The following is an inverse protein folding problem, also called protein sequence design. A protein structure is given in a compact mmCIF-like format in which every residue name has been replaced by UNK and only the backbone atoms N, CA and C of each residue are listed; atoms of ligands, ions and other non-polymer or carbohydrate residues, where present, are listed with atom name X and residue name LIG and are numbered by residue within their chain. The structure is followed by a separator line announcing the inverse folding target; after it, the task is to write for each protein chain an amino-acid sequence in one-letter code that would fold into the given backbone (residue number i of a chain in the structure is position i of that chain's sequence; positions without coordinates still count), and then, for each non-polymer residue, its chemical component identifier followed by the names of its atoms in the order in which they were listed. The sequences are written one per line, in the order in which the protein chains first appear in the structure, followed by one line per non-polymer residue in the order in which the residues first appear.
data_IF_189849828209
#
_entry.id   IF_189849828209
#
_cell.length_a   1.000
_cell.length_b   1.000
_cell.length_c   1.000
_cell.angle_alpha   90.00
_cell.angle_beta   90.00
_cell.angle_gamma   90.00
#
_symmetry.space_group_name_H-M   'P 1'
#
loop_
_entity.id
_entity.type
_entity.pdbx_description
1 polymer ?
#
# COMPACT_ATOMS: atom_id res chain seq x y z
N UNK A 1 -4.83 -12.52 10.00
CA UNK A 1 -3.84 -11.58 10.54
C UNK A 1 -3.87 -10.46 9.28
N UNK A 2 -4.58 -9.04 9.93
CA UNK A 2 -4.76 -7.78 9.46
C UNK A 2 -3.20 -7.32 9.20
N UNK A 3 -2.58 -6.17 8.20
CA UNK A 3 -1.80 -5.10 8.34
C UNK A 3 -2.35 -3.58 8.23
N UNK A 4 -1.69 -2.88 8.43
CA UNK A 4 -2.21 -1.12 8.58
C UNK A 4 -1.46 -0.35 7.68
N UNK A 5 -1.64 0.53 7.22
CA UNK A 5 -1.20 1.44 6.75
C UNK A 5 -1.92 2.85 7.54
N UNK A 6 -1.27 3.92 8.19
CA UNK A 6 -2.03 4.98 8.58
C UNK A 6 -0.68 6.04 8.14
N UNK A 7 -1.84 7.11 8.14
CA UNK A 7 -1.33 8.73 7.61
C UNK A 7 -1.25 9.68 8.69
N UNK A 8 -1.96 9.20 10.18
CA UNK A 8 -2.20 9.87 11.25
C UNK A 8 -2.24 9.13 12.70
N UNK A 9 -2.03 9.25 13.83
CA UNK A 9 -2.32 8.27 14.95
C UNK A 9 -4.53 8.06 14.86
N UNK A 10 -5.41 8.50 14.02
CA UNK A 10 -6.73 8.54 14.43
C UNK A 10 -6.98 7.25 13.42
N UNK A 11 -8.35 6.44 13.93
CA UNK A 11 -8.58 5.59 13.11
C UNK A 11 -9.25 5.62 11.84
N UNK A 12 -9.55 6.77 11.46
CA UNK A 12 -10.12 7.00 10.07
C UNK A 12 -8.97 7.57 8.94
N UNK A 13 -7.64 7.12 9.36
CA UNK A 13 -6.35 7.74 9.18
C UNK A 13 -5.56 6.47 9.22
N UNK A 14 -6.39 5.08 9.19
CA UNK A 14 -5.93 3.89 9.20
C UNK A 14 -6.62 3.00 8.19
N UNK A 15 -5.90 2.39 7.06
CA UNK A 15 -6.26 1.13 6.21
C UNK A 15 -6.08 0.19 6.82
N UNK A 16 -6.80 -0.75 6.86
CA UNK A 16 -6.74 -2.36 7.37
C UNK A 16 -7.06 -3.26 6.49
N UNK A 17 -6.38 -4.27 6.11
CA UNK A 17 -6.23 -5.03 5.20
C UNK A 17 -5.84 -6.97 5.47
N UNK A 18 -6.06 -7.90 4.87
CA UNK A 18 -5.56 -8.84 4.82
C UNK A 18 -4.09 -9.19 4.41
N UNK A 19 -3.54 -9.61 5.80
CA UNK A 19 -1.85 -9.97 5.41
C UNK A 19 -1.55 -10.90 3.92
N UNK A 20 -2.31 -11.26 3.58
CA UNK A 20 -2.04 -12.07 1.98
C UNK A 20 -2.44 -10.96 0.92
N UNK A 21 -3.33 -10.27 1.29
CA UNK A 21 -3.76 -8.66 0.28
C UNK A 21 -2.77 -8.20 0.04
N UNK A 22 -2.16 -7.45 1.69
CA UNK A 22 -0.90 -6.38 1.68
C UNK A 22 0.09 -7.26 1.24
N UNK A 23 0.58 -8.73 0.86
CA UNK A 23 1.64 -9.36 0.50
C UNK A 23 1.98 -9.34 -1.07
N UNK A 24 -0.02 -9.41 -1.44
CA UNK A 24 0.27 -9.23 -2.98
C UNK A 24 0.00 -7.88 -3.76
N UNK A 25 -0.18 -6.74 -2.88
CA UNK A 25 0.14 -4.93 -3.04
C UNK A 25 1.95 -4.97 -3.07
N UNK A 26 2.52 -5.64 -1.99
CA UNK A 26 3.75 -5.08 -2.11
C UNK A 26 4.27 -5.90 -3.20
N UNK A 27 4.21 -6.95 -3.57
CA UNK A 27 4.61 -7.56 -4.61
C UNK A 27 4.36 -6.97 -6.06
N UNK A 28 3.38 -6.24 -6.82
CA UNK A 28 2.83 -5.38 -7.28
C UNK A 28 3.58 -4.17 -7.17
N UNK A 29 4.18 -3.82 -6.00
CA UNK A 29 4.90 -2.56 -6.09
C UNK A 29 6.26 -3.03 -6.09
N UNK A 30 6.64 -3.96 -5.85
CA UNK A 30 8.19 -4.67 -6.23
C UNK A 30 8.29 -4.81 -8.29
N UNK A 31 7.24 -5.55 -8.49
CA UNK A 31 7.06 -5.72 -10.03
C UNK A 31 6.81 -3.98 -10.61
N UNK A 32 6.54 -3.46 -10.26
CA UNK A 32 7.07 -1.81 -10.83
C UNK A 32 7.36 -1.18 -10.41
N UNK A 33 7.99 -1.28 -9.52
CA UNK A 33 8.43 0.10 -9.03
C UNK A 33 10.19 -0.46 -8.83
N UNK A 34 10.72 -1.50 -9.35
CA UNK A 34 11.94 -2.25 -9.74
C UNK A 34 13.44 -1.14 -9.31
N UNK A 35 12.85 -0.41 -9.30
CA UNK A 35 13.81 0.98 -9.38
C UNK A 35 14.51 1.54 -8.23
N UNK A 36 13.28 1.02 -7.06
CA UNK A 36 13.29 1.37 -5.76
C UNK A 36 12.91 0.26 -4.71
N UNK A 37 14.47 -0.12 -4.60
CA UNK A 37 13.99 -1.49 -3.76
C UNK A 37 14.03 -1.08 -2.34
N UNK A 38 14.09 0.25 -1.98
CA UNK A 38 13.82 0.41 -0.32
C UNK A 38 12.42 0.91 -0.27
N UNK A 39 11.60 1.44 -1.43
CA UNK A 39 10.31 1.37 -0.76
C UNK A 39 9.31 -0.14 -0.37
N UNK A 40 10.06 -0.83 -1.61
CA UNK A 40 9.59 -2.69 -1.53
C UNK A 40 10.20 -3.10 0.05
N UNK A 41 11.44 -2.94 0.25
CA UNK A 41 12.05 -3.09 1.39
C UNK A 41 11.37 -2.88 2.60
N UNK A 42 10.76 -1.59 2.55
CA UNK A 42 10.58 -0.82 4.09
C UNK A 42 8.59 -1.30 3.81
N UNK A 43 8.03 -1.77 2.82
CA UNK A 43 6.73 -2.21 2.71
C UNK A 43 6.51 -3.61 3.42
N UNK A 44 7.86 -4.54 2.94
CA UNK A 44 7.72 -5.67 2.99
C UNK A 44 8.46 -6.20 4.84
N UNK A 45 9.31 -5.50 5.29
CA UNK A 45 9.40 -5.04 6.52
C UNK A 45 8.20 -4.60 7.35
N UNK A 46 7.16 -3.69 7.25
CA UNK A 46 6.28 -3.29 8.06
C UNK A 46 5.46 -4.10 7.98
N UNK A 47 4.69 -4.85 6.85
CA UNK A 47 4.36 -6.02 6.56
C UNK A 47 4.45 -7.05 7.79
N UNK A 48 5.78 -7.16 8.06
CA UNK A 48 6.18 -8.05 9.14
C UNK A 48 5.71 -7.58 10.53
N UNK A 49 5.94 -6.53 10.82
CA UNK A 49 5.76 -5.80 11.59
C UNK A 49 4.38 -5.30 12.00
N UNK A 50 3.14 -5.68 11.14
CA UNK A 50 2.13 -5.28 11.50
C UNK A 50 1.66 -3.85 10.65
N UNK A 51 2.15 -3.45 10.56
CA UNK A 51 1.74 -2.46 9.31
C UNK A 51 2.86 -1.16 9.06
N UNK A 52 2.51 0.00 8.65
CA UNK A 52 3.31 1.16 8.13
C UNK A 52 2.78 2.28 9.00
N UNK A 53 3.48 3.27 9.08
CA UNK A 53 2.64 4.75 9.65
C UNK A 53 3.59 6.15 8.82
N UNK A 54 2.81 6.31 7.81
CA UNK A 54 3.40 6.98 7.04
C UNK A 54 3.53 8.79 7.80
N UNK A 55 2.96 9.20 8.55
CA UNK A 55 3.41 10.40 9.56
C UNK A 55 4.84 9.89 10.48
N UNK A 56 4.88 8.86 10.75
CA UNK A 56 6.22 8.63 11.48
C UNK A 56 7.29 9.00 10.42
N UNK A 57 6.98 7.59 9.24
CA UNK A 57 7.95 8.28 8.33
C UNK A 57 8.76 9.36 7.56
N UNK A 58 7.20 10.81 7.93
CA UNK A 58 7.20 11.88 7.25
C UNK A 58 8.45 12.89 8.44
N UNK A 59 8.65 12.15 9.97
CA UNK A 59 9.04 12.94 10.61
C UNK A 59 11.22 12.34 10.81
N UNK A 60 10.78 11.07 10.73
CA UNK A 60 12.01 10.70 10.32
C UNK A 60 13.02 10.32 8.78
N UNK A 61 12.33 10.46 7.89
CA UNK A 61 12.38 10.21 6.36
C UNK A 61 11.36 10.96 5.45
N UNK A 62 11.25 12.40 5.36
CA UNK A 62 10.36 12.65 4.51
C UNK A 62 9.95 12.48 3.43
N UNK A 63 11.21 12.15 2.32
CA UNK A 63 11.56 11.39 1.03
C UNK A 63 10.77 10.23 1.03
N UNK A 64 11.18 9.12 1.93
CA UNK A 64 11.04 7.96 1.64
C UNK A 64 9.36 7.88 2.16
N UNK A 65 8.91 8.75 3.23
CA UNK A 65 6.91 8.35 3.41
C UNK A 65 6.40 8.99 2.30
N UNK A 66 6.69 10.09 1.41
CA UNK A 66 6.70 10.53 -0.20
C UNK A 66 6.51 9.77 -0.95
N UNK A 67 7.70 9.08 -1.45
CA UNK A 67 7.92 7.52 -2.39
C UNK A 67 7.04 6.41 -2.10
N UNK A 68 7.04 6.18 -0.90
CA UNK A 68 6.00 4.99 -0.65
C UNK A 68 4.51 5.26 -0.77
N UNK A 69 4.02 6.61 -0.20
CA UNK A 69 2.47 7.03 -0.75
C UNK A 69 2.94 7.27 -2.50
N UNK A 70 3.63 7.41 -3.30
CA UNK A 70 3.54 7.71 -4.48
C UNK A 70 3.59 6.68 -5.24
N UNK A 71 4.29 5.43 -4.70
CA UNK A 71 4.36 4.18 -5.68
C UNK A 71 3.33 3.49 -5.26
N UNK A 72 2.36 3.45 -4.05
CA UNK A 72 1.61 3.01 -3.66
C UNK A 72 0.41 3.09 -4.42
N UNK A 73 0.29 4.67 -4.97
CA UNK A 73 -1.06 5.10 -5.21
C UNK A 73 -0.59 4.96 -7.12
N UNK A 74 0.34 4.87 -7.35
CA UNK A 74 1.06 4.29 -9.07
C UNK A 74 0.58 3.04 -9.07
N UNK A 75 0.57 1.84 -8.11
CA UNK A 75 0.60 0.81 -8.11
C UNK A 75 -0.85 0.78 -7.97
N UNK A 76 -2.15 1.06 -7.58
CA UNK A 76 -3.19 1.38 -7.14
C UNK A 76 -3.89 1.74 -8.52
N UNK A 77 -3.29 2.60 -9.48
CA UNK A 77 -3.44 3.11 -10.44
C UNK A 77 -2.90 2.59 -11.95
N UNK A 78 -2.13 1.48 -11.75
CA UNK A 78 -1.71 0.63 -12.63
C UNK A 78 -3.03 -0.57 -12.86
N UNK A 79 -3.43 -1.38 -11.39
CA UNK A 79 -4.11 -2.24 -10.97
C UNK A 79 -4.98 -1.92 -11.90
N UNK A 80 -5.94 -0.56 -11.42
CA UNK A 80 -6.99 -0.31 -12.09
C UNK A 80 -7.15 0.08 -13.17
N UNK A 81 -5.92 -0.01 -14.09
CA UNK A 81 -6.11 0.48 -15.70
C UNK A 81 -5.47 -0.88 -16.37
N UNK A 82 -4.79 -1.72 -15.74
CA UNK A 82 -4.72 -2.86 -16.41
C UNK A 82 -4.97 -4.49 -16.03
N UNK A 83 -6.04 -4.12 -15.18
CA UNK A 83 -6.80 -5.59 -14.20
C UNK A 83 -5.93 -6.71 -14.29
N UNK A 84 -4.84 -6.26 -13.36
CA UNK A 84 -4.05 -7.54 -13.19
C UNK A 84 -4.92 -8.33 -12.33
N UNK A 85 -5.08 -9.54 -12.31
CA UNK A 85 -5.64 -10.69 -11.28
C UNK A 85 -4.85 -10.32 -9.61
N UNK A 86 -6.00 -10.39 -8.82
CA UNK A 86 -5.36 -11.10 -7.80
C UNK A 86 -5.05 -11.99 -7.29
N UNK A 87 -3.77 -12.14 -6.95
CA UNK A 87 -3.21 -13.60 -6.61
C UNK A 87 -3.03 -14.16 -5.52
N UNK A 88 -2.81 -15.51 -4.84
CA UNK A 88 -2.11 -15.71 -3.77
C UNK A 88 -0.69 -15.93 -3.40
N UNK A 89 -0.03 -16.36 -2.96
CA UNK A 89 1.55 -16.77 -2.49
C UNK A 89 2.08 -17.60 -3.74
N UNK A 90 1.61 -18.00 -4.29
CA UNK A 90 1.52 -19.77 -5.41
C UNK A 90 1.04 -18.88 -6.23
N UNK A 91 0.94 -17.55 -6.99
CA UNK A 91 0.51 -17.00 -7.94
C UNK A 91 -1.21 -17.93 -8.62
N UNK A 92 -1.69 -18.35 -8.08
CA UNK A 92 -3.42 -18.58 -8.23
C UNK A 92 -4.07 -17.65 -7.94
N UNK A 93 -4.71 -17.31 -9.31
CA UNK A 93 -6.04 -16.63 -9.21
C UNK A 93 -6.70 -17.10 -7.91
N UNK A 94 -7.52 -15.48 -7.56
CA UNK A 94 -8.00 -15.20 -6.98
C UNK A 94 -9.47 -14.44 -6.75
N UNK A 95 -10.30 -14.96 -7.53
CA UNK A 95 -11.26 -13.94 -8.25
C UNK A 95 -12.39 -13.83 -7.37
N UNK A 96 -13.00 -14.77 -6.30
CA UNK A 96 -13.70 -14.33 -5.15
C UNK A 96 -14.01 -13.10 -4.63
N UNK A 97 -12.54 -12.78 -4.23
CA UNK A 97 -11.98 -11.54 -3.28
C UNK A 97 -11.96 -10.38 -4.52
N UNK A 98 -11.40 -10.68 -5.68
CA UNK A 98 -11.29 -9.26 -6.48
C UNK A 98 -11.97 -7.83 -5.87
N UNK A 99 -13.65 -8.22 -6.34
CA UNK A 99 -14.49 -7.18 -5.79
C UNK A 99 -14.27 -6.40 -4.82
N UNK A 100 -13.90 -7.22 -3.42
CA UNK A 100 -13.44 -6.90 -2.29
C UNK A 100 -12.03 -6.16 -1.92
N UNK A 101 -11.34 -6.24 -3.01
CA UNK A 101 -9.61 -6.36 -3.11
C UNK A 101 -10.21 -4.79 -2.92
N UNK A 102 -10.43 -4.44 -4.98
CA UNK A 102 -10.94 -2.95 -5.37
C UNK A 102 -11.21 -2.39 -4.75
N UNK A 103 -12.65 -2.36 -4.21
CA UNK A 103 -13.05 -1.54 -3.44
C UNK A 103 -11.80 -0.79 -2.23
N UNK A 104 -11.36 -1.81 -1.53
CA UNK A 104 -10.06 -1.70 -0.51
C UNK A 104 -9.31 -0.73 -0.90
N UNK A 105 -9.01 -1.50 -2.20
CA UNK A 105 -7.68 -0.40 -2.81
C UNK A 105 -8.17 1.12 -2.53
N UNK A 106 -9.25 1.34 -3.57
CA UNK A 106 -10.10 2.69 -3.54
C UNK A 106 -9.96 3.04 -2.17
N UNK A 107 -10.29 2.74 -0.93
CA UNK A 107 -10.44 3.27 -0.03
C UNK A 107 -8.75 3.49 0.56
N UNK A 108 -8.17 3.12 0.18
CA UNK A 108 -6.27 3.25 0.56
C UNK A 108 -5.96 4.43 -0.33
N UNK A 109 -6.65 4.67 -1.77
CA UNK A 109 -5.89 5.75 -2.39
C UNK A 109 -6.54 6.77 -1.71
N UNK A 110 -7.94 6.98 -1.36
CA UNK A 110 -8.48 8.02 -0.80
C UNK A 110 -7.45 8.68 0.70
N UNK A 111 -6.94 7.83 0.96
CA UNK A 111 -6.26 7.57 2.12
C UNK A 111 -4.92 8.47 1.83
N UNK A 112 -4.46 7.68 0.51
CA UNK A 112 -2.69 8.08 0.38
C UNK A 112 -3.10 9.88 -0.41
N UNK A 113 -4.36 9.84 -0.66
CA UNK A 113 -5.09 11.31 -1.49
C UNK A 113 -4.65 11.98 -0.32
N UNK A 114 -5.53 12.65 0.93
CA UNK A 114 -5.54 13.15 1.95
C UNK A 114 -4.49 12.87 2.61
N UNK A 115 -3.27 12.04 2.40
CA UNK A 115 -1.95 12.51 3.25
C UNK A 115 -1.18 13.05 2.06
N UNK A 116 -1.33 13.49 1.16
CA UNK A 116 -0.57 14.34 0.05
C UNK A 116 -0.62 15.59 0.46
N UNK A 117 -1.61 16.08 0.91
CA UNK A 117 -2.37 17.44 1.55
C UNK A 117 -1.68 17.46 3.47
N UNK A 118 -1.54 16.52 3.60
CA UNK A 118 -0.25 16.92 5.17
C UNK A 118 0.82 17.09 5.09
N UNK A 119 1.50 15.97 3.58
CA UNK A 119 2.99 15.83 3.66
C UNK A 119 3.06 17.39 2.31
N UNK A 120 2.46 18.08 1.80
CA UNK A 120 2.99 19.55 1.81
C UNK A 120 2.50 20.57 2.49
N UNK A 121 3.65 21.20 2.72
CA UNK A 121 3.60 22.09 3.94
C UNK A 121 3.25 24.08 3.31
#
# INVERSE_FOLDING_TARGET
MSVTISIAPTSEDTWIIRNAVYRWLVARVADLHADQPDVVEQLTISGYCGGISLDRHLQESPELARRIADALRATIDHIRTHAGPLTDDSDAPWPELQPQVCTALDDLQLLLDRFAVVADP
#
